data_IF_228004832170
#
_entry.id   IF_228004832170
#
_cell.length_a   1.000
_cell.length_b   1.000
_cell.length_c   1.000
_cell.angle_alpha   90.00
_cell.angle_beta   90.00
_cell.angle_gamma   90.00
#
_symmetry.space_group_name_H-M   'P 1'
#
loop_
_entity.id
_entity.type
_entity.pdbx_description
1 polymer ?
#
# COMPACT_ATOMS: atom_id res chain seq x y z
N UNK A 1 15.02 -18.56 -10.78
CA UNK A 1 13.80 -18.37 -11.33
C UNK A 1 13.72 -17.53 -12.11
N UNK A 2 13.21 -18.29 -13.56
CA UNK A 2 12.39 -17.23 -14.47
C UNK A 2 11.68 -16.38 -14.78
N UNK A 3 11.08 -15.34 -15.55
CA UNK A 3 9.99 -14.48 -15.83
C UNK A 3 9.40 -14.83 -16.47
N UNK A 4 8.31 -15.87 -17.12
CA UNK A 4 7.43 -15.44 -18.23
C UNK A 4 6.31 -15.10 -18.63
N UNK A 5 5.64 -14.33 -19.48
CA UNK A 5 4.92 -13.67 -19.83
C UNK A 5 4.31 -13.67 -21.65
N UNK A 6 3.24 -14.01 -21.24
CA UNK A 6 1.94 -13.97 -22.84
C UNK A 6 1.85 -12.69 -22.96
N UNK A 7 2.07 -12.23 -24.38
CA UNK A 7 0.96 -11.28 -24.68
C UNK A 7 -0.03 -11.37 -25.23
N UNK A 8 -1.02 -10.61 -25.08
CA UNK A 8 -2.27 -10.45 -25.39
C UNK A 8 -2.91 -9.52 -25.97
N UNK A 9 -2.13 -8.36 -26.33
CA UNK A 9 -2.29 -7.63 -27.85
C UNK A 9 -3.24 -6.26 -26.95
N UNK A 10 -3.40 -5.55 -27.95
CA UNK A 10 -4.40 -4.32 -27.22
C UNK A 10 -5.95 -4.54 -27.42
N UNK A 11 -6.75 -4.38 -26.53
CA UNK A 11 -8.11 -4.18 -26.28
C UNK A 11 -8.34 -2.43 -25.76
N UNK A 12 -9.12 -1.85 -26.65
CA UNK A 12 -10.11 -1.22 -26.53
C UNK A 12 -11.22 -1.02 -26.00
N UNK A 13 -11.56 0.20 -24.90
CA UNK A 13 -13.11 -0.11 -24.59
C UNK A 13 -13.11 1.25 -24.23
N UNK A 14 -14.54 1.41 -23.27
CA UNK A 14 -15.11 3.06 -23.12
C UNK A 14 -14.36 3.46 -21.79
N UNK A 15 -13.90 4.42 -21.81
CA UNK A 15 -13.58 5.21 -20.64
C UNK A 15 -14.83 4.98 -18.99
N UNK A 16 -14.30 4.14 -18.03
CA UNK A 16 -15.24 4.55 -16.45
C UNK A 16 -15.86 5.54 -16.48
N UNK A 17 -14.71 6.74 -16.71
CA UNK A 17 -14.96 8.07 -15.59
C UNK A 17 -15.42 9.09 -16.67
N UNK A 18 -14.64 9.25 -18.21
CA UNK A 18 -15.23 10.23 -19.17
C UNK A 18 -16.49 10.07 -19.49
N UNK A 19 -17.69 11.07 -19.75
CA UNK A 19 -18.89 11.05 -20.65
C UNK A 19 -18.65 12.06 -20.98
N UNK A 20 -19.69 11.89 -22.37
CA UNK A 20 -19.89 13.43 -22.76
C UNK A 20 -20.61 14.20 -22.12
N UNK A 21 -20.34 15.15 -22.16
CA UNK A 21 -21.19 16.19 -21.75
C UNK A 21 -22.65 16.22 -22.70
N UNK A 22 -22.47 16.43 -23.78
CA UNK A 22 -24.08 17.08 -23.98
C UNK A 22 -25.36 15.54 -24.15
N UNK A 23 -24.49 14.37 -24.41
CA UNK A 23 -25.16 13.21 -24.04
C UNK A 23 -25.26 12.44 -22.72
N UNK A 24 -24.65 12.90 -22.06
CA UNK A 24 -24.14 11.96 -20.75
C UNK A 24 -23.55 10.47 -21.04
N UNK A 25 -23.07 10.00 -22.43
CA UNK A 25 -22.86 8.75 -22.93
C UNK A 25 -21.32 8.63 -22.95
N UNK A 26 -21.02 7.32 -22.69
CA UNK A 26 -19.42 7.44 -22.76
C UNK A 26 -19.08 7.05 -24.29
N UNK A 27 -17.94 7.86 -24.94
CA UNK A 27 -17.39 7.80 -26.06
C UNK A 27 -16.50 5.58 -25.83
N UNK A 28 -16.83 5.02 -27.04
CA UNK A 28 -15.98 3.91 -27.22
C UNK A 28 -15.09 3.95 -27.34
N UNK A 29 -14.53 3.43 -27.33
CA UNK A 29 -13.14 2.73 -27.75
C UNK A 29 -12.39 4.25 -26.88
N UNK A 30 -12.47 4.89 -26.07
CA UNK A 30 -12.00 6.12 -25.19
C UNK A 30 -10.92 5.61 -24.17
N UNK A 31 -10.62 4.43 -24.15
CA UNK A 31 -9.34 3.81 -23.57
C UNK A 31 -8.86 2.52 -24.69
N UNK A 32 -7.77 2.46 -24.63
CA UNK A 32 -6.59 1.48 -25.31
C UNK A 32 -5.48 1.09 -24.02
N UNK A 33 -4.90 -0.14 -23.47
CA UNK A 33 -4.11 -0.78 -23.56
C UNK A 33 -3.81 -2.11 -23.83
N UNK A 34 -2.45 -2.20 -23.43
CA UNK A 34 -1.59 -3.51 -23.96
C UNK A 34 -1.67 -4.38 -22.64
N UNK A 35 -2.22 -5.41 -23.10
CA UNK A 35 -2.49 -6.47 -22.19
C UNK A 35 -1.09 -7.65 -22.15
N UNK A 36 -0.65 -8.22 -20.94
CA UNK A 36 -0.17 -10.07 -20.71
C UNK A 36 -0.35 -10.04 -20.07
N UNK A 37 0.18 -11.64 -19.95
CA UNK A 37 -0.85 -12.63 -18.36
C UNK A 37 0.65 -13.15 -18.02
N UNK A 38 0.86 -13.21 -16.62
CA UNK A 38 2.32 -13.94 -16.14
C UNK A 38 1.70 -14.59 -15.05
N UNK A 39 1.75 -15.94 -14.97
CA UNK A 39 1.94 -16.99 -13.50
C UNK A 39 2.72 -16.79 -12.61
N UNK A 40 4.33 -16.91 -13.49
CA UNK A 40 5.55 -16.41 -12.46
C UNK A 40 6.07 -15.72 -12.86
N UNK A 41 6.13 -14.56 -11.95
CA UNK A 41 7.10 -13.60 -11.82
C UNK A 41 8.06 -13.20 -10.90
N UNK A 42 8.76 -12.72 -11.17
CA UNK A 42 10.10 -12.18 -9.98
C UNK A 42 9.85 -10.78 -9.52
N UNK A 43 10.08 -11.02 -8.31
CA UNK A 43 10.05 -9.20 -7.75
C UNK A 43 10.73 -8.22 -8.56
N UNK A 44 11.64 -8.72 -8.71
CA UNK A 44 13.03 -7.37 -10.03
C UNK A 44 12.38 -7.16 -11.01
N UNK A 45 11.84 -8.61 -11.97
CA UNK A 45 11.20 -8.01 -13.32
C UNK A 45 10.05 -7.46 -12.71
N UNK A 46 9.01 -7.51 -11.82
CA UNK A 46 7.71 -6.96 -11.55
C UNK A 46 8.05 -5.63 -11.10
N UNK A 47 8.96 -5.63 -10.37
CA UNK A 47 9.15 -3.75 -9.88
C UNK A 47 9.67 -3.24 -11.29
N UNK A 48 10.49 -3.60 -12.29
CA UNK A 48 10.62 -2.64 -13.33
C UNK A 48 9.83 -2.92 -14.31
N UNK A 49 8.54 -3.54 -14.20
CA UNK A 49 7.18 -3.38 -15.08
C UNK A 49 6.35 -2.04 -14.43
N UNK A 50 5.98 -2.28 -12.94
CA UNK A 50 5.57 -1.10 -12.79
C UNK A 50 6.42 -0.12 -12.87
N UNK A 51 7.71 0.44 -12.74
CA UNK A 51 8.38 1.62 -13.19
C UNK A 51 8.23 2.11 -14.19
N UNK A 52 7.78 0.66 -15.61
CA UNK A 52 7.71 1.83 -16.86
C UNK A 52 5.91 1.77 -16.94
N UNK A 53 4.93 1.80 -15.92
CA UNK A 53 3.79 2.09 -15.75
C UNK A 53 2.53 1.07 -16.42
N UNK A 54 3.41 -0.62 -15.75
CA UNK A 54 2.54 -1.60 -16.24
C UNK A 54 1.59 -1.42 -14.83
N UNK A 55 0.51 -2.15 -14.98
CA UNK A 55 -0.55 -2.40 -13.45
C UNK A 55 -0.78 -3.77 -14.04
N UNK A 56 -1.20 -4.50 -12.15
CA UNK A 56 -1.67 -5.98 -12.40
C UNK A 56 -2.97 -6.09 -11.98
N UNK A 57 -3.71 -7.14 -12.53
CA UNK A 57 -4.87 -7.25 -11.56
C UNK A 57 -5.17 -9.22 -11.76
N UNK A 58 -4.50 -10.10 -10.89
CA UNK A 58 -4.48 -11.22 -10.87
C UNK A 58 -2.75 -11.27 -11.38
N UNK A 59 -3.24 -12.73 -12.54
CA UNK A 59 -2.69 -13.01 -13.46
C UNK A 59 -1.94 -12.30 -14.60
N UNK A 60 -3.18 -11.17 -14.77
CA UNK A 60 -2.79 -10.14 -16.05
C UNK A 60 -2.40 -9.07 -15.52
N UNK A 61 -1.65 -8.57 -16.49
CA UNK A 61 -0.48 -7.09 -16.28
C UNK A 61 -1.39 -6.21 -17.60
N UNK A 62 -1.36 -4.76 -17.63
CA UNK A 62 -1.53 -4.24 -18.67
C UNK A 62 -0.90 -2.75 -18.31
N UNK A 63 -0.58 -2.65 -19.68
CA UNK A 63 -0.39 -0.90 -20.06
C UNK A 63 -1.14 0.19 -20.63
N UNK A 64 -1.87 0.99 -19.65
CA UNK A 64 -2.59 2.36 -20.39
C UNK A 64 -2.00 2.88 -21.69
N UNK A 65 -2.33 3.05 -22.67
CA UNK A 65 -1.91 3.80 -23.67
C UNK A 65 -2.21 5.39 -23.36
N UNK A 66 -1.52 6.03 -23.32
CA UNK A 66 -2.04 7.78 -22.45
C UNK A 66 -2.22 8.08 -23.96
N UNK A 67 -1.77 7.86 -24.96
CA UNK A 67 -1.87 8.49 -26.39
C UNK A 67 -3.63 8.64 -26.94
N UNK A 68 -3.97 7.08 -26.66
CA UNK A 68 -5.24 6.75 -27.12
C UNK A 68 -6.31 6.53 -25.49
N UNK A 69 -5.70 7.28 -25.17
CA UNK A 69 -6.97 7.38 -23.38
C UNK A 69 -7.22 9.18 -24.03
N UNK A 70 -9.03 8.75 -23.36
CA UNK A 70 -9.26 10.14 -23.26
C UNK A 70 -8.83 10.81 -21.85
N UNK A 71 -8.44 10.19 -20.55
CA UNK A 71 -8.21 10.43 -19.08
C UNK A 71 -6.64 9.87 -18.83
N UNK A 72 -5.85 10.50 -18.64
CA UNK A 72 -4.15 10.38 -18.93
C UNK A 72 -3.83 9.27 -17.27
N UNK A 73 -3.40 8.21 -17.67
CA UNK A 73 -3.13 7.69 -16.76
C UNK A 73 -1.55 7.68 -16.04
N UNK A 74 -1.51 8.76 -14.63
CA UNK A 74 -0.51 9.06 -14.03
C UNK A 74 -0.52 7.85 -13.34
N UNK A 75 1.01 7.10 -12.76
CA UNK A 75 1.26 6.39 -11.85
C UNK A 75 2.09 7.02 -10.64
N UNK A 76 0.97 7.46 -10.13
CA UNK A 76 1.98 8.08 -8.65
C UNK A 76 2.50 6.89 -7.64
N UNK A 77 3.75 6.71 -7.59
CA UNK A 77 4.92 5.78 -6.87
C UNK A 77 5.19 7.06 -5.61
N UNK A 78 4.80 6.23 -4.24
CA UNK A 78 5.52 6.95 -3.27
C UNK A 78 6.98 6.45 -3.25
N UNK A 79 7.81 6.70 -3.00
CA UNK A 79 9.40 5.94 -2.35
C UNK A 79 9.00 5.86 -0.92
N UNK A 80 7.98 4.59 -0.39
CA UNK A 80 7.70 4.49 0.97
C UNK A 80 8.83 3.98 1.53
N UNK A 81 10.57 3.52 1.03
CA UNK A 81 11.20 3.47 1.84
C UNK A 81 12.30 4.81 2.65
N UNK A 82 12.00 6.10 1.58
CA UNK A 82 12.28 7.30 2.15
C UNK A 82 11.42 8.14 2.47
N UNK A 83 10.30 7.64 3.19
CA UNK A 83 9.61 8.10 3.63
C UNK A 83 9.12 8.53 5.18
N UNK A 84 10.38 9.89 5.82
CA UNK A 84 10.48 10.64 6.80
C UNK A 84 9.23 10.84 7.23
N UNK A 85 8.24 10.47 8.71
CA UNK A 85 7.12 11.06 9.08
C UNK A 85 7.28 12.67 9.36
N UNK A 86 6.47 13.39 9.66
CA UNK A 86 6.96 14.57 10.10
C UNK A 86 5.87 14.63 11.42
N UNK A 87 6.19 15.82 12.11
CA UNK A 87 5.60 15.87 13.63
C UNK A 87 4.17 15.44 14.06
N UNK A 88 3.75 15.51 13.13
CA UNK A 88 2.00 15.20 12.85
C UNK A 88 1.72 14.08 12.78
N UNK A 89 2.39 13.10 11.59
CA UNK A 89 1.94 11.93 11.69
C UNK A 89 2.79 11.20 12.87
N UNK A 90 3.44 11.45 13.32
CA UNK A 90 4.07 10.81 14.81
C UNK A 90 3.36 10.88 15.82
N UNK A 91 2.77 12.03 16.19
CA UNK A 91 1.58 12.24 17.03
C UNK A 91 0.31 11.15 16.71
N UNK A 92 -0.24 11.67 15.64
CA UNK A 92 -1.17 10.42 15.16
C UNK A 92 -0.95 9.63 15.70
N UNK A 93 0.28 8.92 15.19
CA UNK A 93 0.97 7.15 15.18
C UNK A 93 1.09 7.05 16.92
N UNK A 94 1.19 8.15 17.57
CA UNK A 94 1.42 7.21 19.06
C UNK A 94 0.12 7.44 19.79
N UNK A 95 -0.87 8.67 19.23
CA UNK A 95 -2.14 8.74 19.86
C UNK A 95 -2.90 6.90 19.37
N UNK A 96 -2.60 6.57 18.11
CA UNK A 96 -3.12 5.37 18.18
C UNK A 96 -2.70 4.27 18.90
N UNK A 97 -1.35 4.48 19.16
CA UNK A 97 -0.42 2.81 19.60
C UNK A 97 -1.02 3.05 21.16
N UNK A 98 -1.38 4.72 21.94
CA UNK A 98 -1.50 4.75 23.29
C UNK A 98 -3.14 4.14 23.44
N UNK A 99 -4.28 3.96 22.17
CA UNK A 99 -5.32 3.67 22.59
C UNK A 99 -5.52 1.79 22.38
N UNK A 100 -4.50 1.75 21.30
CA UNK A 100 -4.85 0.21 21.25
C UNK A 100 -3.72 -0.48 22.34
N UNK A 101 -2.58 -0.06 22.89
CA UNK A 101 -2.06 -0.34 24.13
C UNK A 101 -2.75 -0.02 25.56
N UNK A 102 -3.42 1.01 25.59
CA UNK A 102 -4.03 1.14 26.76
C UNK A 102 -2.87 1.13 28.02
N UNK A 103 -3.51 2.44 28.84
CA UNK A 103 -2.86 3.11 29.87
C UNK A 103 -2.33 1.91 30.71
N UNK A 104 -3.23 0.86 31.07
CA UNK A 104 -2.60 -0.17 32.06
C UNK A 104 -1.40 -0.94 31.58
N UNK A 105 -0.98 -1.37 30.16
CA UNK A 105 -0.13 -1.83 29.55
C UNK A 105 1.06 -1.57 29.36
N UNK A 106 0.69 -0.09 28.82
CA UNK A 106 2.05 0.91 28.71
C UNK A 106 2.54 1.06 30.36
N UNK A 107 1.87 1.29 31.26
CA UNK A 107 2.75 1.40 32.91
C UNK A 107 3.65 -0.11 33.02
N UNK A 108 3.27 -0.72 32.72
CA UNK A 108 3.59 -2.17 33.77
C UNK A 108 5.08 -2.49 32.45
N UNK A 109 4.80 -2.13 31.14
CA UNK A 109 5.77 -2.19 30.23
C UNK A 109 6.76 -1.22 30.75
N UNK A 110 6.77 -0.32 31.33
CA UNK A 110 7.75 1.02 31.73
C UNK A 110 8.41 0.44 32.94
N UNK A 111 7.40 -0.77 33.55
CA UNK A 111 8.38 -0.89 35.08
C UNK A 111 9.52 -1.90 34.66
N UNK A 112 9.16 -2.69 33.26
CA UNK A 112 10.13 -3.98 32.66
C UNK A 112 11.38 -3.15 32.21
N UNK A 113 11.20 -2.10 31.51
CA UNK A 113 11.91 -1.60 30.55
C UNK A 113 12.61 -0.20 31.19
N UNK A 114 13.12 0.12 31.74
CA UNK A 114 12.78 1.51 32.16
C UNK A 114 13.91 2.26 31.24
N UNK A 115 13.70 3.08 30.95
CA UNK A 115 14.76 4.02 29.32
C UNK A 115 16.02 5.12 30.67
N UNK A 116 17.04 4.52 29.94
CA UNK A 116 18.02 4.77 30.31
C UNK A 116 18.13 6.22 29.97
N UNK A 117 18.76 7.22 30.43
CA UNK A 117 18.64 8.83 30.60
C UNK A 117 19.23 9.08 28.82
N UNK A 118 19.86 8.20 27.84
CA UNK A 118 20.66 8.56 27.16
C UNK A 118 19.76 8.36 25.54
N UNK A 119 18.52 7.95 25.96
CA UNK A 119 17.46 7.62 24.46
C UNK A 119 15.87 9.01 25.12
N UNK A 120 16.66 9.71 25.16
CA UNK A 120 15.06 11.02 26.07
C UNK A 120 14.61 11.11 24.96
N UNK A 121 14.58 10.80 23.27
CA UNK A 121 14.01 11.63 22.03
C UNK A 121 13.05 10.58 21.11
N UNK A 122 12.77 9.36 22.07
CA UNK A 122 11.96 8.39 20.64
C UNK A 122 11.19 7.65 21.98
N UNK A 123 10.40 8.10 21.09
CA UNK A 123 9.13 7.44 21.95
C UNK A 123 9.04 5.80 21.18
N UNK A 124 8.50 4.74 21.79
CA UNK A 124 8.67 2.97 21.90
C UNK A 124 8.23 3.27 21.03
N UNK A 125 8.36 2.83 19.57
CA UNK A 125 7.54 2.21 18.78
C UNK A 125 7.33 0.39 19.36
N UNK A 126 6.18 0.44 18.67
CA UNK A 126 5.35 -0.84 18.96
C UNK A 126 5.99 -2.15 18.86
N UNK A 127 7.01 -2.25 17.81
CA UNK A 127 7.96 -2.81 17.96
C UNK A 127 8.67 -2.96 19.02
N UNK A 128 9.51 -2.04 19.68
CA UNK A 128 10.20 -2.47 20.71
C UNK A 128 9.84 -2.83 22.10
N UNK A 129 8.25 -2.79 21.86
CA UNK A 129 7.67 -3.59 23.44
C UNK A 129 7.52 -4.80 23.39
N UNK A 130 8.00 -6.16 24.20
CA UNK A 130 7.73 -7.06 24.19
C UNK A 130 6.35 -7.36 23.61
N UNK A 131 5.87 -8.19 22.74
CA UNK A 131 4.60 -8.46 22.24
C UNK A 131 3.67 -9.73 23.17
N UNK A 132 4.63 -10.21 24.16
CA UNK A 132 4.15 -10.92 25.15
C UNK A 132 3.49 -10.48 26.31
N UNK A 133 2.63 -9.94 26.13
CA UNK A 133 1.34 -10.37 27.44
C UNK A 133 1.44 -11.39 28.03
N UNK A 134 2.12 -11.25 29.25
CA UNK A 134 1.48 -12.34 30.27
C UNK A 134 0.35 -12.42 30.12
N UNK A 135 -0.07 -14.17 30.51
CA UNK A 135 -0.96 -14.71 29.86
C UNK A 135 -2.01 -14.31 30.57
N UNK A 136 -3.00 -12.89 30.69
CA UNK A 136 -4.57 -12.98 30.34
C UNK A 136 -5.62 -14.28 30.15
N UNK A 137 -4.69 -15.25 30.27
CA UNK A 137 -5.91 -16.12 30.24
C UNK A 137 -6.38 -16.86 31.68
N UNK A 138 -7.44 -16.01 31.88
CA UNK A 138 -8.33 -15.69 32.92
C UNK A 138 -9.67 -15.63 32.59
N UNK A 139 -10.57 -16.38 32.12
CA UNK A 139 -12.16 -16.69 31.88
C UNK A 139 -12.78 -14.95 32.45
N UNK A 140 -13.54 -14.56 31.48
CA UNK A 140 -14.65 -13.45 31.99
C UNK A 140 -15.70 -14.92 32.34
N UNK A 141 -16.62 -14.78 33.04
CA UNK A 141 -17.95 -15.49 33.69
C UNK A 141 -18.90 -14.66 32.96
N UNK A 142 -19.76 -15.16 32.35
CA UNK A 142 -20.62 -14.86 31.64
C UNK A 142 -21.74 -13.87 32.22
#
# INVERSE_FOLDING_TARGET
MHSLVTPYGYSSESCGYCKDASTGRRTPSSRASYYISSKNLTVQVYQGLVDRGWRRSGTILYKPDVLRHCCPHYTIRLPAASFTPAKDHRQVVNRWNRYVLGDEYIKDAAKIAPKSKENGKETPSISSLPFTRPSMLTSRPR
#
